data_IF_351317573391
#
_entry.id   IF_351317573391
#
_cell.length_a   1.000
_cell.length_b   1.000
_cell.length_c   1.000
_cell.angle_alpha   90.00
_cell.angle_beta   90.00
_cell.angle_gamma   90.00
#
_symmetry.space_group_name_H-M   'P 1'
#
loop_
_entity.id
_entity.type
_entity.pdbx_description
1 polymer ?
#
# COMPACT_ATOMS: atom_id res chain seq x y z
N UNK A 1 1.40 3.62 -5.65
CA UNK A 1 2.05 3.63 -4.86
C UNK A 1 1.78 2.27 -3.57
N UNK A 2 2.54 1.89 -2.94
CA UNK A 2 2.06 0.62 -2.15
C UNK A 2 1.97 1.13 -0.52
N UNK A 3 0.76 0.66 -0.35
CA UNK A 3 0.46 0.51 1.39
C UNK A 3 1.67 -0.31 2.31
N UNK A 4 1.70 0.58 3.07
CA UNK A 4 2.20 0.23 4.67
C UNK A 4 1.42 -1.17 5.05
N UNK A 5 2.15 -2.37 5.49
CA UNK A 5 1.54 -3.47 6.04
C UNK A 5 2.77 -3.94 6.78
N UNK A 6 2.35 -4.97 7.61
CA UNK A 6 3.05 -5.72 8.36
C UNK A 6 3.87 -6.67 7.79
N UNK A 7 4.26 -6.81 6.17
CA UNK A 7 4.99 -7.74 5.56
C UNK A 7 6.29 -6.50 5.06
N UNK A 8 5.84 -5.34 4.73
CA UNK A 8 6.74 -4.61 4.24
C UNK A 8 7.16 -3.59 4.77
N UNK A 9 7.24 -3.27 5.98
CA UNK A 9 7.39 -2.14 6.97
C UNK A 9 8.35 -3.11 8.53
N UNK A 10 9.31 -2.46 8.67
CA UNK A 10 9.81 -2.68 10.15
C UNK A 10 10.25 -1.11 10.77
N UNK A 11 10.40 -1.51 11.85
CA UNK A 11 10.17 -0.16 12.69
C UNK A 11 11.37 -0.04 14.06
N UNK A 12 12.00 0.78 13.83
CA UNK A 12 13.72 1.06 14.89
C UNK A 12 13.55 1.77 15.95
N UNK A 13 13.43 1.62 17.35
CA UNK A 13 13.26 2.49 18.14
C UNK A 13 14.44 2.65 19.49
N UNK A 14 14.80 3.49 19.40
CA UNK A 14 16.17 3.63 20.57
C UNK A 14 15.75 5.34 21.01
N UNK A 15 16.00 5.33 22.64
CA UNK A 15 15.50 6.26 23.58
C UNK A 15 16.38 6.47 24.41
N UNK A 16 16.77 7.64 25.47
CA UNK A 16 17.30 7.81 26.68
C UNK A 16 17.72 6.32 27.25
N UNK A 17 16.74 6.14 27.77
CA UNK A 17 16.56 4.91 28.72
C UNK A 17 16.19 3.41 27.96
N UNK A 18 16.16 3.27 26.87
CA UNK A 18 15.92 2.52 25.61
C UNK A 18 17.13 1.95 24.93
N UNK A 19 17.49 1.09 25.14
CA UNK A 19 17.97 0.25 24.16
C UNK A 19 17.83 -0.13 22.51
N UNK A 20 18.10 0.33 21.59
CA UNK A 20 17.87 0.24 20.10
C UNK A 20 16.96 -1.12 20.07
N UNK A 21 15.78 -1.13 19.91
CA UNK A 21 14.84 -1.80 19.69
C UNK A 21 14.13 -2.09 18.18
N UNK A 22 14.15 -3.20 17.56
CA UNK A 22 13.56 -3.41 16.22
C UNK A 22 12.51 -4.26 16.18
N UNK A 23 10.97 -3.81 15.61
CA UNK A 23 9.81 -4.39 15.36
C UNK A 23 9.62 -5.04 13.92
N UNK A 24 9.56 -6.07 13.41
CA UNK A 24 9.02 -6.84 12.41
C UNK A 24 7.55 -7.57 12.35
N UNK A 25 7.23 -7.98 11.12
CA UNK A 25 6.19 -8.72 11.35
C UNK A 25 4.55 -8.20 11.72
N UNK A 26 4.29 -8.98 12.84
CA UNK A 26 3.22 -8.44 13.47
C UNK A 26 3.37 -7.63 15.03
N UNK A 27 4.65 -7.35 15.12
CA UNK A 27 5.05 -6.15 16.48
C UNK A 27 4.88 -5.22 15.76
N UNK A 28 4.75 -4.98 14.37
CA UNK A 28 4.62 -3.43 13.93
C UNK A 28 2.74 -3.05 13.83
N UNK A 29 2.27 -4.08 13.78
CA UNK A 29 0.44 -3.76 14.00
C UNK A 29 -0.06 -2.77 14.64
N UNK A 30 0.62 -2.57 16.03
CA UNK A 30 -0.40 -1.54 17.09
C UNK A 30 0.53 0.04 16.55
N UNK A 31 1.35 -0.01 15.42
CA UNK A 31 1.78 1.64 15.24
C UNK A 31 0.91 1.71 13.66
N UNK A 32 0.74 1.27 12.83
CA UNK A 32 -0.12 1.05 11.27
C UNK A 32 -1.33 1.52 11.81
N UNK A 33 -2.05 0.66 12.94
CA UNK A 33 -3.64 0.94 13.27
C UNK A 33 -3.88 2.59 13.46
N UNK A 34 -2.80 3.03 13.62
CA UNK A 34 -3.12 4.48 14.01
C UNK A 34 -2.86 5.63 13.18
N UNK A 35 -2.06 5.46 12.16
CA UNK A 35 -1.56 5.82 11.12
C UNK A 35 -2.47 6.43 9.99
N UNK A 36 -2.47 7.45 9.95
CA UNK A 36 -3.94 8.73 8.99
C UNK A 36 -3.28 8.05 7.37
N UNK A 37 -4.34 7.13 6.79
CA UNK A 37 -4.21 7.24 5.63
C UNK A 37 -3.76 8.65 4.28
N UNK A 38 -2.65 8.75 3.76
CA UNK A 38 -2.60 9.71 3.46
C UNK A 38 -4.06 10.19 2.38
N UNK A 39 -3.98 11.44 1.89
CA UNK A 39 -4.75 11.70 1.56
C UNK A 39 -4.84 11.14 0.39
N UNK A 40 -5.10 9.62 -0.49
CA UNK A 40 -4.97 9.64 -2.02
C UNK A 40 -6.18 11.24 -2.60
N UNK A 41 -4.63 11.31 -3.33
CA UNK A 41 -5.04 11.96 -4.54
C UNK A 41 -6.22 10.87 -5.35
N UNK A 42 -7.86 11.36 -5.06
CA UNK A 42 -8.45 10.89 -6.07
C UNK A 42 -8.38 11.17 -7.11
N UNK A 43 -7.73 10.50 -7.99
CA UNK A 43 -7.92 10.15 -9.36
C UNK A 43 -9.65 9.90 -9.41
N UNK A 44 -10.29 11.01 -9.84
CA UNK A 44 -11.62 10.79 -10.22
C UNK A 44 -11.93 9.53 -10.25
N UNK A 45 -12.98 8.52 -9.45
CA UNK A 45 -13.16 8.09 -10.29
C UNK A 45 -14.37 7.95 -11.37
N UNK A 46 -13.87 7.80 -12.58
CA UNK A 46 -14.18 8.30 -13.82
C UNK A 46 -15.87 7.16 -13.43
N UNK A 47 -16.62 7.51 -12.99
CA UNK A 47 -17.91 6.26 -12.86
C UNK A 47 -18.77 6.80 -14.21
N UNK A 48 -19.07 5.60 -15.11
CA UNK A 48 -19.91 5.34 -15.79
C UNK A 48 -19.91 6.06 -16.98
N UNK A 49 -19.57 4.97 -18.15
CA UNK A 49 -20.40 4.02 -18.56
C UNK A 49 -19.48 3.32 -19.92
N UNK A 50 -20.48 1.98 -20.14
CA UNK A 50 -19.78 0.91 -21.36
C UNK A 50 -20.01 1.63 -22.42
N UNK A 51 -19.03 1.96 -23.47
CA UNK A 51 -19.48 2.11 -24.98
C UNK A 51 -18.84 0.55 -25.23
N UNK A 52 -19.65 -0.29 -25.58
CA UNK A 52 -19.22 -1.65 -26.37
C UNK A 52 -18.71 -0.93 -28.46
N UNK A 53 -17.62 -1.66 -28.42
CA UNK A 53 -17.38 -2.28 -29.62
C UNK A 53 -15.89 -1.46 -30.21
N UNK A 54 -15.26 -1.97 -31.34
CA UNK A 54 -15.41 -3.40 -31.91
C UNK A 54 -14.12 -4.42 -31.16
N UNK A 55 -14.00 -5.87 -31.66
CA UNK A 55 -13.14 -7.03 -31.50
C UNK A 55 -12.09 -6.61 -33.09
N UNK A 56 -10.74 -6.63 -32.62
CA UNK A 56 -9.70 -7.29 -33.65
C UNK A 56 -8.20 -6.29 -33.45
N UNK A 57 -7.40 -7.60 -33.23
CA UNK A 57 -7.08 -8.42 -33.84
C UNK A 57 -5.90 -8.93 -32.99
N UNK A 58 -5.63 -10.42 -32.83
CA UNK A 58 -4.84 -11.66 -32.66
C UNK A 58 -3.49 -11.83 -31.60
N UNK A 59 -3.17 -12.46 -31.28
CA UNK A 59 -2.38 -12.64 -29.80
C UNK A 59 -0.80 -12.82 -30.86
N UNK A 60 0.53 -12.22 -30.74
CA UNK A 60 1.68 -12.29 -31.37
C UNK A 60 2.25 -12.92 -30.14
N UNK A 61 2.39 -13.96 -30.41
CA UNK A 61 3.34 -15.38 -29.58
C UNK A 61 4.69 -14.56 -30.37
N UNK A 62 5.84 -14.24 -29.46
CA UNK A 62 7.32 -14.89 -29.83
C UNK A 62 8.33 -14.87 -29.15
#
# INVERSE_FOLDING_TARGET
EQDLTTKNVSIGIVGKDMEFVIYDDDDVAPFLEGLEERPQRKVAQAADEPAAGPVSDEPMEH
#
